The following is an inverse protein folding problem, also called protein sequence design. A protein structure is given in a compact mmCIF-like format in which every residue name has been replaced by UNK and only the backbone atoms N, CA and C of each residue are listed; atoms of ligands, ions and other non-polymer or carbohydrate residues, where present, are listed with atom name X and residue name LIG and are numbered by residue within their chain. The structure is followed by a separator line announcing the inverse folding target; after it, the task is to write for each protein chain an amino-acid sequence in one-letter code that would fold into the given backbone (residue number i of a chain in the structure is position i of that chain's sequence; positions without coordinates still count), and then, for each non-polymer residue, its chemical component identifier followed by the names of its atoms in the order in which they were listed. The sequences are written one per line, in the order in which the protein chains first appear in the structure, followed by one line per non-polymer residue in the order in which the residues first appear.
data_IF_695361697704
#
_entry.id   IF_695361697704
#
_cell.length_a   1.000
_cell.length_b   1.000
_cell.length_c   1.000
_cell.angle_alpha   90.00
_cell.angle_beta   90.00
_cell.angle_gamma   90.00
#
_symmetry.space_group_name_H-M   'P 1'
#
loop_
_entity.id
_entity.type
_entity.pdbx_description
1 polymer ?
#
# COMPACT_ATOMS: atom_id res chain seq x y z
N UNK A 1 -46.49 -23.63 -2.72
CA UNK A 1 -45.07 -23.13 -3.06
C UNK A 1 -45.93 -21.15 -1.76
N UNK A 2 -45.27 -21.55 -0.53
CA UNK A 2 -45.51 -21.13 0.46
C UNK A 2 -45.21 -19.29 0.59
N UNK A 3 -45.91 -18.77 1.00
CA UNK A 3 -45.30 -17.22 1.55
C UNK A 3 -44.38 -16.98 2.43
N UNK A 4 -44.39 -17.84 3.09
CA UNK A 4 -43.61 -18.58 4.58
C UNK A 4 -41.69 -18.65 3.54
N UNK A 5 -41.56 -19.20 2.13
CA UNK A 5 -40.55 -18.89 1.17
C UNK A 5 -39.90 -17.43 1.34
N UNK A 6 -40.78 -17.24 0.98
CA UNK A 6 -40.32 -15.94 0.22
C UNK A 6 -40.05 -14.85 1.39
N UNK A 7 -40.40 -14.96 2.51
CA UNK A 7 -40.16 -13.97 3.92
C UNK A 7 -38.91 -14.75 4.35
N UNK A 8 -38.54 -16.10 4.37
CA UNK A 8 -36.89 -16.45 5.01
C UNK A 8 -36.26 -16.33 4.16
N UNK A 9 -36.10 -15.92 2.50
CA UNK A 9 -35.53 -15.90 2.00
C UNK A 9 -34.75 -13.71 2.13
N UNK A 10 -35.85 -13.15 2.55
CA UNK A 10 -35.49 -11.73 2.71
C UNK A 10 -34.72 -11.52 4.05
N UNK A 11 -34.99 -12.43 4.93
CA UNK A 11 -34.45 -12.70 6.35
C UNK A 11 -32.89 -13.03 6.31
N UNK A 12 -32.65 -13.85 5.65
CA UNK A 12 -31.27 -14.64 5.10
C UNK A 12 -30.64 -12.97 4.25
N UNK A 13 -31.11 -12.48 3.02
CA UNK A 13 -30.76 -11.19 2.76
C UNK A 13 -30.47 -10.58 3.86
N UNK A 14 -31.11 -10.02 4.60
CA UNK A 14 -30.50 -8.85 5.71
C UNK A 14 -29.42 -9.36 6.62
N UNK A 15 -29.43 -11.00 6.82
CA UNK A 15 -27.79 -11.36 8.06
C UNK A 15 -27.10 -11.24 7.15
N UNK A 16 -26.86 -11.30 5.63
CA UNK A 16 -25.82 -10.68 4.88
C UNK A 16 -25.30 -9.56 4.97
N UNK A 17 -26.11 -8.68 5.08
CA UNK A 17 -25.53 -7.07 5.45
C UNK A 17 -24.41 -7.29 6.69
N UNK A 18 -23.53 -7.37 6.53
CA UNK A 18 -21.97 -7.38 7.20
C UNK A 18 -21.87 -5.80 7.26
N UNK A 19 -22.14 -4.80 7.49
CA UNK A 19 -21.88 -3.77 7.46
C UNK A 19 -20.12 -3.62 7.78
N UNK A 20 -19.86 -2.92 6.73
CA UNK A 20 -18.72 -2.61 6.71
C UNK A 20 -18.33 -1.53 7.85
N UNK A 21 -17.68 -1.52 8.31
CA UNK A 21 -17.25 -0.44 9.54
C UNK A 21 -16.49 0.29 8.92
N UNK A 22 -16.60 1.17 7.85
CA UNK A 22 -16.29 2.15 7.04
C UNK A 22 -15.41 3.06 8.59
N UNK A 23 -14.19 3.12 9.25
CA UNK A 23 -14.09 4.25 9.88
C UNK A 23 -14.47 5.78 9.85
N UNK A 24 -15.77 6.28 10.35
CA UNK A 24 -15.78 7.58 10.43
C UNK A 24 -14.03 8.53 10.36
N UNK A 25 -13.54 8.81 9.28
CA UNK A 25 -12.67 9.94 8.98
C UNK A 25 -13.51 10.89 9.84
N UNK A 26 -12.82 10.98 11.20
CA UNK A 26 -13.56 12.21 11.85
C UNK A 26 -12.47 13.28 11.34
N UNK A 27 -13.21 13.97 10.79
CA UNK A 27 -12.08 15.40 10.23
C UNK A 27 -11.55 16.29 11.36
N UNK A 28 -10.09 15.58 11.03
CA UNK A 28 -9.08 16.50 11.97
C UNK A 28 -8.97 17.74 11.89
N UNK A 29 -9.40 18.93 12.74
CA UNK A 29 -9.26 19.84 13.05
C UNK A 29 -7.83 20.41 12.80
N UNK A 30 -7.75 21.74 12.66
CA UNK A 30 -5.88 22.11 12.18
C UNK A 30 -5.48 22.22 13.63
N UNK A 31 -6.25 21.75 14.79
CA UNK A 31 -4.77 21.69 16.05
C UNK A 31 -5.35 20.16 16.59
N UNK A 32 -5.53 18.93 15.64
CA UNK A 32 -5.36 17.35 16.28
C UNK A 32 -3.82 17.27 16.13
N UNK A 33 -3.64 16.94 17.17
CA UNK A 33 -2.17 16.41 17.92
C UNK A 33 -2.12 14.52 17.09
N UNK A 34 -1.67 13.97 16.62
CA UNK A 34 -1.65 12.21 16.47
C UNK A 34 -0.99 11.70 17.68
N UNK A 35 -1.52 10.93 18.37
CA UNK A 35 -1.09 10.49 19.97
C UNK A 35 0.24 9.89 19.54
N UNK A 36 1.32 9.80 20.52
CA UNK A 36 2.77 9.25 20.28
C UNK A 36 2.95 8.01 19.56
N UNK A 37 1.91 7.19 20.29
CA UNK A 37 1.63 5.61 19.91
C UNK A 37 1.67 5.58 18.31
N UNK A 38 0.41 6.47 18.46
CA UNK A 38 -0.17 6.11 16.45
C UNK A 38 1.22 6.76 15.78
N UNK A 39 1.95 7.55 16.06
CA UNK A 39 3.39 7.99 15.24
C UNK A 39 4.18 6.72 15.23
N UNK A 40 4.51 6.38 16.46
CA UNK A 40 5.54 5.09 16.80
C UNK A 40 5.32 4.25 16.29
N UNK A 41 3.99 2.98 16.28
CA UNK A 41 3.70 2.25 15.85
C UNK A 41 3.71 2.66 13.96
N UNK A 42 3.59 3.40 13.55
CA UNK A 42 2.75 3.83 11.88
C UNK A 42 4.22 4.28 11.30
N UNK A 43 5.21 4.60 11.95
CA UNK A 43 6.79 4.62 12.25
C UNK A 43 7.63 3.44 11.96
N UNK A 44 7.51 2.44 12.74
CA UNK A 44 8.24 1.03 13.01
C UNK A 44 8.61 0.77 11.66
N UNK A 45 10.04 0.23 11.75
CA UNK A 45 10.64 -0.82 10.61
C UNK A 45 9.62 -2.00 9.10
N UNK A 46 9.24 -1.95 8.49
CA UNK A 46 8.27 -2.96 7.72
C UNK A 46 8.56 -2.88 6.72
N UNK A 47 7.61 -3.69 5.78
CA UNK A 47 7.48 -3.85 4.38
C UNK A 47 6.15 -2.51 3.95
N UNK A 48 6.81 -1.62 3.49
CA UNK A 48 5.81 -0.63 2.84
C UNK A 48 5.86 -0.50 1.08
N UNK A 49 4.87 0.13 0.77
CA UNK A 49 4.94 0.41 -0.81
C UNK A 49 5.65 1.68 -1.02
N UNK A 50 6.45 1.66 -2.04
CA UNK A 50 7.79 3.00 -2.40
C UNK A 50 6.87 3.31 -4.01
N UNK A 51 7.31 4.42 -4.14
CA UNK A 51 7.37 4.66 -5.31
C UNK A 51 9.00 4.50 -5.37
N UNK A 52 9.77 3.84 -6.71
CA UNK A 52 10.92 3.45 -7.05
C UNK A 52 11.28 3.85 -8.25
N UNK A 53 12.28 4.66 -8.49
CA UNK A 53 12.64 5.44 -10.37
C UNK A 53 13.53 3.98 -10.64
N UNK A 54 12.96 4.05 -11.74
CA UNK A 54 13.06 2.42 -12.58
C UNK A 54 14.82 2.70 -13.08
N UNK A 55 15.09 4.14 -13.64
CA UNK A 55 16.71 4.75 -13.72
C UNK A 55 17.72 4.64 -12.82
N UNK A 56 17.02 4.65 -11.29
CA UNK A 56 17.94 4.28 -10.10
C UNK A 56 18.16 2.76 -10.06
N UNK A 57 17.39 1.74 -10.62
CA UNK A 57 17.00 0.80 -10.44
C UNK A 57 18.30 -0.18 -10.95
N UNK A 58 18.13 0.52 -12.86
CA UNK A 58 18.85 -0.13 -13.75
C UNK A 58 19.55 1.38 -14.23
N UNK A 59 21.14 1.98 -13.65
CA UNK A 59 21.75 2.81 -13.98
C UNK A 59 22.25 2.63 -15.97
N UNK A 60 22.62 1.49 -15.78
CA UNK A 60 23.23 1.27 -17.44
C UNK A 60 22.04 1.40 -18.31
N UNK A 61 20.69 1.60 -18.17
CA UNK A 61 19.97 1.58 -18.90
C UNK A 61 19.41 3.14 -19.75
N UNK A 62 20.71 4.23 -19.81
CA UNK A 62 20.66 5.54 -19.90
C UNK A 62 19.82 5.89 -21.14
N UNK A 63 19.29 5.18 -22.27
CA UNK A 63 19.15 5.03 -23.70
C UNK A 63 17.95 5.22 -23.96
N UNK A 64 17.20 4.81 -23.20
CA UNK A 64 15.80 4.32 -22.48
C UNK A 64 14.87 5.51 -21.86
N UNK A 65 13.27 5.92 -22.28
CA UNK A 65 12.74 6.27 -21.24
C UNK A 65 11.38 5.17 -21.12
N UNK A 66 11.06 5.42 -19.54
CA UNK A 66 10.43 4.20 -19.49
C UNK A 66 9.16 4.92 -19.16
N UNK A 67 8.12 4.04 -19.19
CA UNK A 67 6.65 4.52 -18.78
C UNK A 67 5.93 3.30 -18.03
N UNK A 68 5.18 3.80 -17.23
CA UNK A 68 6.00 5.35 -15.79
C UNK A 68 7.52 4.99 -15.89
N UNK A 69 8.13 6.41 -15.46
CA UNK A 69 9.37 6.23 -15.03
C UNK A 69 9.67 5.87 -13.89
N UNK A 70 8.30 5.68 -12.69
CA UNK A 70 8.71 5.17 -11.40
C UNK A 70 7.44 4.03 -11.30
N UNK A 71 7.72 2.62 -10.50
CA UNK A 71 7.22 1.98 -9.66
C UNK A 71 7.07 1.69 -8.42
N UNK A 72 5.44 1.14 -8.17
CA UNK A 72 5.31 1.03 -6.84
C UNK A 72 5.93 -0.40 -6.84
N UNK A 73 6.72 -0.44 -5.53
CA UNK A 73 7.61 -1.92 -4.89
C UNK A 73 7.52 -1.62 -3.03
N UNK A 74 7.07 -2.70 -2.61
CA UNK A 74 7.10 -2.93 -1.09
C UNK A 74 8.99 -3.67 -0.64
N UNK A 75 9.28 -2.43 -0.24
CA UNK A 75 10.35 -2.40 0.20
C UNK A 75 10.41 -2.45 1.78
N UNK A 76 11.87 -2.35 2.94
CA UNK A 76 11.55 -2.01 4.25
C UNK A 76 11.72 -0.74 4.18
N UNK A 77 11.06 0.26 4.87
CA UNK A 77 11.24 1.05 5.34
C UNK A 77 10.23 1.66 6.60
N UNK A 78 10.61 2.69 7.12
CA UNK A 78 10.70 3.24 8.64
C UNK A 78 11.63 3.40 10.27
N UNK A 79 11.74 3.27 10.84
CA UNK A 79 12.75 3.80 12.10
C UNK A 79 12.93 2.63 13.04
N UNK A 80 14.20 2.03 13.32
CA UNK A 80 14.42 1.19 14.77
C UNK A 80 14.62 2.26 15.90
N UNK A 81 14.61 1.33 17.11
CA UNK A 81 14.22 2.41 18.14
C UNK A 81 15.86 2.93 18.49
N UNK A 82 16.85 2.37 18.07
CA UNK A 82 18.15 2.41 18.18
C UNK A 82 18.63 2.87 17.16
N UNK A 83 19.78 3.84 17.15
CA UNK A 83 20.16 4.22 15.69
C UNK A 83 21.58 3.50 15.70
N UNK A 84 22.02 2.47 16.43
CA UNK A 84 23.25 1.60 16.03
C UNK A 84 21.95 0.24 14.92
N UNK A 85 20.86 0.24 14.44
CA UNK A 85 19.99 -0.56 14.12
C UNK A 85 19.59 0.11 12.56
N UNK A 86 20.04 -0.95 11.76
CA UNK A 86 19.27 -0.17 10.14
C UNK A 86 18.01 -1.42 9.81
N UNK A 87 17.34 -0.46 9.41
CA UNK A 87 16.22 -0.77 8.82
C UNK A 87 16.59 -2.00 7.57
N UNK A 88 16.74 -2.82 7.44
CA UNK A 88 17.10 -4.34 6.34
C UNK A 88 16.14 -5.45 5.92
N UNK A 89 15.76 -6.00 4.73
CA UNK A 89 15.00 -6.75 4.71
C UNK A 89 15.33 -7.92 5.18
N UNK A 90 14.98 -9.12 5.85
CA UNK A 90 14.99 -10.62 6.01
C UNK A 90 14.78 -11.78 4.36
N UNK A 91 13.87 -11.34 4.32
CA UNK A 91 13.89 -11.92 2.86
C UNK A 91 13.46 -10.83 1.78
N UNK A 92 13.79 -11.45 0.09
CA UNK A 92 12.73 -10.36 -0.77
C UNK A 92 12.85 -11.38 -1.69
N UNK A 93 12.32 -11.15 -2.59
CA UNK A 93 11.65 -12.05 -3.94
C UNK A 93 11.24 -10.84 -5.05
N UNK A 94 11.59 -11.47 -6.51
CA UNK A 94 11.57 -10.58 -7.69
C UNK A 94 10.31 -10.40 -7.91
N UNK A 95 9.68 -9.36 -8.63
CA UNK A 95 8.27 -8.86 -9.64
C UNK A 95 8.61 -8.78 -10.81
N UNK A 96 7.70 -9.67 -11.59
CA UNK A 96 7.89 -8.68 -13.02
C UNK A 96 6.82 -7.72 -13.12
N UNK A 97 7.01 -6.69 -13.93
CA UNK A 97 6.15 -5.91 -14.07
C UNK A 97 6.22 -5.42 -15.84
N UNK A 98 5.08 -4.81 -16.39
CA UNK A 98 4.65 -5.02 -18.04
C UNK A 98 5.39 -3.12 -17.68
N UNK A 99 6.26 -2.90 -18.75
CA UNK A 99 6.84 -1.90 -18.66
C UNK A 99 7.21 -1.04 -20.08
N UNK A 100 6.46 0.14 -20.49
CA UNK A 100 6.67 0.64 -21.81
C UNK A 100 7.89 1.19 -22.27
N UNK A 101 8.84 0.93 -22.64
CA UNK A 101 10.26 1.48 -23.17
C UNK A 101 9.95 1.58 -24.66
N UNK A 102 11.13 3.13 -24.45
CA UNK A 102 11.21 4.09 -25.50
C UNK A 102 12.42 4.25 -25.61
N UNK A 103 13.24 4.41 -27.26
CA UNK A 103 13.76 4.80 -27.22
C UNK A 103 13.92 6.16 -28.02
N UNK A 104 14.35 7.28 -27.55
CA UNK A 104 13.92 8.58 -28.67
C UNK A 104 14.85 8.44 -29.64
N UNK A 105 14.66 8.73 -30.67
CA UNK A 105 14.54 8.89 -32.35
C UNK A 105 15.31 10.51 -32.20
N UNK A 106 17.01 10.69 -32.13
CA UNK A 106 17.16 11.79 -32.63
C UNK A 106 17.51 12.49 -33.93
#
# INVERSE_FOLDING_TARGET
MNFIDSLTLLFLTLSAVKSAHIPKETERGPHDVIPLMEVYNKSLCQPRELLVEILQEYPEEVEHIFIPSCVVLTRCAGCCNDEMLQCMPTSSYNITMEIKRIKPQR
#
